data_IF_034916906817
#
_entry.id   IF_034916906817
#
_cell.length_a   1.000
_cell.length_b   1.000
_cell.length_c   1.000
_cell.angle_alpha   90.00
_cell.angle_beta   90.00
_cell.angle_gamma   90.00
#
_symmetry.space_group_name_H-M   'P 1'
#
loop_
_entity.id
_entity.type
_entity.pdbx_description
1 polymer ?
#
# COMPACT_ATOMS: atom_id res chain seq x y z
N UNK A 1 -13.23 15.76 -11.56
CA UNK A 1 -12.69 16.64 -10.93
C UNK A 1 -11.71 17.21 -10.26
N UNK A 2 -10.71 17.47 -10.28
CA UNK A 2 -9.25 17.96 -9.72
C UNK A 2 -9.18 19.59 -8.82
N UNK A 3 -9.26 19.07 -7.68
CA UNK A 3 -9.39 20.15 -6.61
C UNK A 3 -7.93 20.52 -6.16
N UNK A 4 -7.79 21.91 -6.20
CA UNK A 4 -6.47 22.21 -5.49
C UNK A 4 -6.47 22.82 -4.16
N UNK A 5 -6.68 22.08 -3.29
CA UNK A 5 -6.95 23.30 -1.42
C UNK A 5 -5.82 24.04 -1.13
N UNK A 6 -4.94 24.41 -1.61
CA UNK A 6 -4.17 25.67 -1.15
C UNK A 6 -4.40 26.61 -2.06
N UNK A 7 -5.57 26.23 -3.35
CA UNK A 7 -6.00 27.51 -3.83
C UNK A 7 -7.42 28.03 -2.98
N UNK A 8 -7.61 29.29 -2.88
CA UNK A 8 -8.72 29.72 -2.00
C UNK A 8 -10.24 29.23 -2.40
N UNK A 9 -10.31 29.09 -4.10
CA UNK A 9 -11.82 28.63 -5.12
C UNK A 9 -11.37 27.17 -4.48
N UNK A 10 -9.98 26.42 -4.88
CA UNK A 10 -9.89 24.76 -4.46
C UNK A 10 -10.22 24.34 -3.04
N UNK A 11 -10.23 25.12 -1.84
CA UNK A 11 -10.54 25.23 -0.73
C UNK A 11 -12.03 25.26 -0.28
N UNK A 12 -12.07 26.55 -0.74
CA UNK A 12 -14.00 27.05 -0.68
C UNK A 12 -14.71 25.47 -1.47
N UNK A 13 -14.25 25.23 -2.68
CA UNK A 13 -15.06 23.68 -2.68
C UNK A 13 -14.75 22.56 -2.22
N UNK A 14 -13.76 22.31 -2.13
CA UNK A 14 -13.41 20.89 -1.12
C UNK A 14 -14.17 21.01 0.27
N UNK A 15 -14.56 22.02 0.94
CA UNK A 15 -15.70 22.25 2.23
C UNK A 15 -16.84 22.31 1.70
N UNK A 16 -17.49 22.83 0.73
CA UNK A 16 -18.77 22.56 -0.08
C UNK A 16 -18.69 21.46 -0.48
N UNK A 17 -17.88 20.59 -0.79
CA UNK A 17 -18.15 18.96 -0.88
C UNK A 17 -18.85 18.18 0.26
N UNK A 18 -17.87 18.83 1.17
CA UNK A 18 -17.95 18.22 2.87
C UNK A 18 -19.16 18.21 3.17
N UNK A 19 -19.84 19.36 2.86
CA UNK A 19 -20.86 19.67 3.41
C UNK A 19 -22.25 18.88 2.69
N UNK A 20 -22.29 18.06 1.63
CA UNK A 20 -22.83 17.48 0.53
C UNK A 20 -23.46 15.83 1.25
N UNK A 21 -24.59 16.35 0.73
CA UNK A 21 -25.21 14.71 0.93
C UNK A 21 -24.81 14.15 0.38
N UNK A 22 -23.98 13.78 -0.85
CA UNK A 22 -23.95 12.94 -1.99
C UNK A 22 -22.35 12.35 -1.51
N UNK A 23 -21.54 13.22 -0.62
CA UNK A 23 -20.13 12.37 -0.08
C UNK A 23 -20.65 11.27 0.58
N UNK A 24 -20.39 10.22 0.60
CA UNK A 24 -20.18 8.91 1.54
C UNK A 24 -19.04 8.26 1.61
N UNK A 25 -18.10 8.68 1.03
CA UNK A 25 -16.86 8.02 1.39
C UNK A 25 -15.27 8.61 0.95
N UNK A 26 -15.02 9.21 1.56
CA UNK A 26 -13.09 9.56 1.22
C UNK A 26 -12.67 8.35 1.47
N UNK A 27 -11.41 8.45 0.21
CA UNK A 27 -10.56 7.83 0.16
C UNK A 27 -8.92 8.32 0.50
N UNK A 28 -7.79 8.06 0.83
CA UNK A 28 -6.77 8.61 1.10
C UNK A 28 -5.62 7.50 0.52
N UNK A 29 -4.65 7.78 -0.13
CA UNK A 29 -3.39 7.46 -0.63
C UNK A 29 -2.45 8.27 -1.05
N UNK A 30 -2.42 9.07 0.36
CA UNK A 30 -0.84 9.87 0.42
C UNK A 30 0.66 8.83 0.41
N UNK A 31 1.38 8.69 0.86
CA UNK A 31 2.70 8.46 1.24
C UNK A 31 2.81 7.92 2.61
N UNK A 32 3.82 7.05 2.81
CA UNK A 32 3.88 6.82 3.99
C UNK A 32 4.31 7.69 5.00
N UNK A 33 4.48 9.07 4.64
CA UNK A 33 4.65 9.81 5.80
C UNK A 33 3.38 10.94 5.66
N UNK A 34 2.21 10.26 4.69
CA UNK A 34 0.92 11.11 5.35
C UNK A 34 0.12 11.12 6.19
N UNK A 35 -0.13 10.20 6.54
CA UNK A 35 -0.68 9.58 7.58
C UNK A 35 0.49 9.85 9.25
N UNK A 36 0.71 11.44 9.59
CA UNK A 36 1.43 11.66 10.77
C UNK A 36 1.00 13.12 11.18
N UNK A 37 0.77 13.01 12.34
CA UNK A 37 0.53 14.60 13.41
C UNK A 37 1.48 15.33 13.51
N UNK A 38 1.33 16.70 12.91
CA UNK A 38 1.95 17.54 13.13
C UNK A 38 1.31 18.70 13.80
N UNK A 39 1.64 18.54 15.02
CA UNK A 39 1.58 20.39 15.68
C UNK A 39 1.69 21.36 15.99
N UNK A 40 2.10 21.48 14.59
CA UNK A 40 2.14 22.93 14.14
C UNK A 40 0.76 23.60 13.20
N UNK A 41 -0.15 22.42 12.34
CA UNK A 41 -1.17 22.76 11.77
C UNK A 41 -2.75 23.45 13.31
N UNK A 42 -2.76 24.62 12.51
CA UNK A 42 -3.45 25.17 13.50
C UNK A 42 -5.26 24.84 13.21
N UNK A 43 -6.59 24.85 13.55
CA UNK A 43 -7.52 24.92 13.21
C UNK A 43 -7.64 25.67 12.01
N UNK A 44 -7.48 27.33 12.06
CA UNK A 44 -7.66 28.40 11.01
C UNK A 44 -6.80 28.19 9.93
N UNK A 45 -6.14 27.50 9.79
CA UNK A 45 -4.94 27.25 8.35
C UNK A 45 -5.78 27.05 7.19
N UNK A 46 -5.58 27.56 6.47
CA UNK A 46 -6.70 27.30 4.93
C UNK A 46 -5.45 27.30 3.93
N UNK A 47 -5.04 25.84 3.91
CA UNK A 47 -5.51 24.37 4.68
C UNK A 47 -4.63 24.30 5.67
N UNK A 48 -4.29 23.10 6.39
CA UNK A 48 -3.38 23.03 6.89
C UNK A 48 -2.35 21.99 6.49
N UNK A 49 -0.99 22.14 6.95
CA UNK A 49 -0.05 21.09 6.31
C UNK A 49 -0.41 20.00 6.00
N UNK A 50 -0.53 19.64 7.04
CA UNK A 50 -0.67 17.95 6.99
C UNK A 50 -1.70 17.18 6.83
N UNK A 51 -2.41 16.16 5.84
CA UNK A 51 -3.42 15.47 5.68
C UNK A 51 -4.60 14.60 6.82
N UNK A 52 -4.11 14.20 7.83
CA UNK A 52 -4.99 14.36 8.59
C UNK A 52 -5.36 15.69 9.97
N UNK A 53 -4.70 16.83 9.32
CA UNK A 53 -5.20 17.99 9.87
C UNK A 53 -6.44 18.57 9.12
N UNK A 54 -6.29 18.52 7.36
CA UNK A 54 -7.08 19.31 6.66
C UNK A 54 -8.09 18.03 6.83
N UNK A 55 -8.13 16.81 6.95
CA UNK A 55 -9.07 15.90 7.24
C UNK A 55 -9.94 16.12 7.97
N UNK A 56 -9.36 16.79 9.44
CA UNK A 56 -10.32 16.82 10.58
C UNK A 56 -11.03 17.99 10.54
N UNK A 57 -10.40 19.08 9.48
CA UNK A 57 -10.85 20.58 9.17
C UNK A 57 -12.58 20.14 8.56
N UNK A 58 -12.40 18.65 7.38
CA UNK A 58 -13.52 18.22 6.42
C UNK A 58 -14.81 18.03 7.18
N UNK A 59 -14.19 16.80 8.29
CA UNK A 59 -14.90 16.19 8.89
C UNK A 59 -15.32 17.28 9.89
N UNK A 60 -14.75 17.94 10.77
CA UNK A 60 -15.35 19.09 11.67
C UNK A 60 -16.42 20.37 10.98
N UNK A 61 -16.15 20.82 9.71
CA UNK A 61 -17.28 21.52 9.03
C UNK A 61 -18.49 20.48 8.52
N UNK A 62 -18.36 19.29 8.22
CA UNK A 62 -19.46 18.29 8.02
C UNK A 62 -20.46 18.06 9.36
N UNK A 63 -19.96 17.81 10.13
CA UNK A 63 -20.38 18.02 11.35
C UNK A 63 -21.26 19.07 11.83
N UNK A 64 -20.80 20.46 11.85
CA UNK A 64 -21.32 21.65 11.87
C UNK A 64 -22.32 21.70 10.72
N UNK A 65 -22.26 21.49 9.86
CA UNK A 65 -23.28 21.43 8.65
C UNK A 65 -24.61 20.28 9.12
N UNK A 66 -24.00 19.30 9.67
CA UNK A 66 -25.05 18.79 10.30
C UNK A 66 -25.51 17.35 9.22
N UNK A 67 -24.61 16.95 8.85
CA UNK A 67 -24.32 16.12 7.91
C UNK A 67 -23.65 14.66 8.80
N UNK A 68 -24.54 13.47 8.02
CA UNK A 68 -24.14 11.91 8.70
C UNK A 68 -22.82 11.79 8.66
N UNK A 69 -22.32 10.66 9.45
CA UNK A 69 -20.99 10.29 9.37
C UNK A 69 -20.48 9.70 8.07
N UNK A 70 -19.37 9.38 7.66
CA UNK A 70 -18.36 9.03 6.31
C UNK A 70 -17.37 7.98 6.45
N UNK A 71 -17.79 6.85 5.50
CA UNK A 71 -16.48 6.43 5.66
C UNK A 71 -15.01 6.91 4.93
N UNK A 72 -14.20 6.35 5.83
CA UNK A 72 -13.07 6.57 5.43
C UNK A 72 -12.28 5.59 4.79
N UNK A 73 -11.66 4.98 4.21
CA UNK A 73 -10.57 4.03 3.55
C UNK A 73 -9.53 4.47 3.07
N UNK A 74 -8.40 3.90 4.48
CA UNK A 74 -7.01 4.93 3.69
C UNK A 74 -6.34 4.01 3.40
N UNK A 75 -5.58 4.24 2.21
CA UNK A 75 -4.43 3.54 1.20
C UNK A 75 -3.30 3.34 1.33
N UNK A 76 -2.62 4.09 2.54
CA UNK A 76 -1.74 4.18 2.71
C UNK A 76 -0.73 3.16 3.06
N UNK A 77 0.65 2.96 2.56
CA UNK A 77 1.56 1.52 3.02
C UNK A 77 2.09 1.85 4.44
N UNK A 78 1.53 1.92 5.18
CA UNK A 78 1.41 2.00 6.35
C UNK A 78 0.52 1.00 7.47
N UNK A 79 1.51 0.37 8.55
CA UNK A 79 0.39 -0.31 9.60
C UNK A 79 -0.38 0.08 9.98
N UNK A 80 -1.89 -0.31 10.19
CA UNK A 80 -3.31 -0.06 10.53
C UNK A 80 -3.16 1.34 10.38
N UNK A 81 -3.26 1.62 9.12
CA UNK A 81 -3.63 2.43 8.19
C UNK A 81 -4.34 3.61 8.50
N UNK A 82 -6.17 2.85 8.92
CA UNK A 82 -7.24 3.67 9.24
C UNK A 82 -7.31 4.17 10.46
N UNK A 83 -6.78 3.29 11.80
CA UNK A 83 -6.53 3.48 12.92
C UNK A 83 -5.47 4.42 13.40
N UNK A 84 -4.22 4.33 12.54
CA UNK A 84 -3.28 5.78 12.68
C UNK A 84 -3.86 7.06 12.27
N UNK A 85 -5.04 6.52 11.30
CA UNK A 85 -5.43 8.29 10.59
C UNK A 85 -6.74 8.38 11.84
N UNK A 86 -7.41 7.33 12.45
CA UNK A 86 -8.17 8.13 13.48
C UNK A 86 -7.82 8.94 14.69
N UNK A 87 -6.69 8.11 14.81
CA UNK A 87 -6.04 8.85 15.96
C UNK A 87 -5.07 10.61 15.57
N UNK A 88 -4.51 10.37 14.75
CA UNK A 88 -4.05 11.78 14.21
C UNK A 88 -5.36 12.70 14.44
N UNK A 89 -6.68 12.36 14.21
CA UNK A 89 -7.90 12.92 13.81
C UNK A 89 -8.21 13.40 15.44
N UNK A 90 -8.16 12.17 16.06
CA UNK A 90 -8.34 12.50 17.52
C UNK A 90 -7.20 13.76 18.33
N UNK A 91 -6.36 13.71 17.68
CA UNK A 91 -5.06 14.65 18.35
C UNK A 91 -5.36 16.16 17.98
N UNK A 92 -6.20 16.04 17.02
CA UNK A 92 -6.48 17.44 16.23
C UNK A 92 -7.20 17.63 16.91
N UNK A 93 -8.83 16.88 17.55
CA UNK A 93 -9.72 17.36 18.26
C UNK A 93 -9.62 17.67 19.57
N UNK A 94 -8.31 16.85 20.09
CA UNK A 94 -7.81 17.34 21.56
C UNK A 94 -7.14 18.51 21.50
N UNK A 95 -5.78 19.25 20.59
CA UNK A 95 -5.08 20.22 20.02
C UNK A 95 -6.05 21.58 20.19
N UNK A 96 -7.50 21.34 19.77
CA UNK A 96 -7.75 22.47 18.58
C UNK A 96 -9.22 22.80 19.79
N UNK A 97 -9.20 21.74 20.54
CA UNK A 97 -10.09 21.87 21.55
C UNK A 97 -11.73 21.64 20.78
N UNK A 98 -11.39 20.83 20.59
CA UNK A 98 -13.00 20.57 19.75
C UNK A 98 -13.96 19.81 20.84
N UNK A 99 -15.32 20.53 20.26
CA UNK A 99 -16.62 20.04 21.20
C UNK A 99 -17.15 18.42 21.35
N UNK A 100 -17.22 17.81 22.35
CA UNK A 100 -17.28 16.03 22.80
C UNK A 100 -18.27 15.84 21.83
N UNK A 101 -19.16 16.74 21.39
CA UNK A 101 -20.31 16.10 19.97
C UNK A 101 -19.73 15.88 19.13
N UNK A 102 -18.58 16.27 18.41
CA UNK A 102 -18.03 16.05 17.42
C UNK A 102 -17.02 15.21 17.80
N UNK A 103 -16.17 14.86 18.86
CA UNK A 103 -15.40 13.93 18.77
C UNK A 103 -15.99 12.16 18.58
N UNK A 104 -17.41 12.45 19.65
CA UNK A 104 -18.38 11.07 19.50
C UNK A 104 -18.62 11.10 18.10
N UNK A 105 -19.12 11.98 17.08
CA UNK A 105 -19.37 11.79 16.09
C UNK A 105 -18.26 11.31 15.12
N UNK A 106 -17.11 11.48 15.06
CA UNK A 106 -15.78 10.97 14.43
C UNK A 106 -15.58 9.41 15.13
N UNK A 107 -16.16 9.11 16.39
CA UNK A 107 -15.56 8.26 16.59
C UNK A 107 -16.84 6.87 16.79
N UNK A 108 -18.32 7.17 16.51
CA UNK A 108 -18.87 6.02 16.88
C UNK A 108 -20.25 6.60 15.23
N UNK A 109 -19.80 7.80 14.93
CA UNK A 109 -21.05 7.96 13.21
C UNK A 109 -20.04 7.63 12.29
N UNK A 110 -18.63 8.40 12.41
CA UNK A 110 -17.97 7.79 11.03
C UNK A 110 -16.73 6.65 11.07
N UNK A 111 -16.89 6.16 10.21
CA UNK A 111 -16.26 4.53 9.78
C UNK A 111 -14.86 4.73 9.25
N UNK A 112 -13.30 4.51 10.18
CA UNK A 112 -12.17 4.92 9.63
C UNK A 112 -11.71 3.49 9.19
N UNK A 113 -12.07 2.53 8.20
CA UNK A 113 -11.27 1.66 7.75
C UNK A 113 -10.08 1.52 7.26
N UNK A 114 -9.21 0.37 7.82
CA UNK A 114 -8.09 -0.08 6.88
C UNK A 114 -8.20 -0.29 6.05
N UNK A 115 -6.95 -0.55 5.20
CA UNK A 115 -6.90 -1.16 3.83
C UNK A 115 -5.30 -1.91 3.64
N UNK A 116 -5.49 -2.73 2.98
CA UNK A 116 -4.58 -3.52 2.01
C UNK A 116 -4.33 -3.14 0.02
N UNK A 117 -3.68 -2.39 -0.53
CA UNK A 117 -3.78 -2.07 -2.14
C UNK A 117 -2.09 -3.45 -2.38
N UNK A 118 -2.37 -4.40 -3.43
CA UNK A 118 -1.82 -4.65 -3.79
C UNK A 118 -1.93 -4.68 -5.51
N UNK A 119 -1.14 -3.66 -6.29
CA UNK A 119 -1.09 -3.56 -7.18
C UNK A 119 0.16 -2.27 -8.13
N UNK A 120 0.66 -3.10 -9.01
CA UNK A 120 2.07 -2.35 -9.04
C UNK A 120 1.51 -1.18 -10.22
N UNK A 121 1.68 -0.35 -10.05
CA UNK A 121 1.70 1.05 -10.88
C UNK A 121 2.63 2.25 -11.30
N UNK A 122 3.59 1.71 -12.20
CA UNK A 122 5.04 2.85 -11.94
C UNK A 122 4.55 3.88 -12.30
N UNK A 123 3.63 4.70 -12.92
CA UNK A 123 3.23 5.78 -13.18
C UNK A 123 2.89 6.38 -14.28
N UNK A 124 3.09 7.78 -14.97
CA UNK A 124 2.54 8.02 -16.46
C UNK A 124 3.43 7.20 -17.11
N UNK A 125 2.94 7.06 -18.20
CA UNK A 125 4.02 6.99 -19.14
C UNK A 125 4.79 7.99 -19.97
N UNK A 126 6.23 7.97 -20.05
CA UNK A 126 7.21 8.99 -20.30
C UNK A 126 7.33 9.09 -22.06
N UNK A 127 6.75 8.07 -22.59
CA UNK A 127 6.97 8.54 -24.25
C UNK A 127 5.96 9.09 -24.85
N UNK A 128 6.33 10.50 -25.51
CA UNK A 128 5.35 11.40 -26.06
C UNK A 128 4.91 10.62 -27.15
N UNK A 129 5.56 9.47 -28.10
CA UNK A 129 5.10 9.23 -29.37
C UNK A 129 3.46 8.11 -28.72
N UNK A 130 4.01 7.36 -27.51
CA UNK A 130 3.29 6.48 -27.25
C UNK A 130 1.77 7.10 -26.75
N UNK A 131 1.96 8.24 -25.81
CA UNK A 131 0.84 9.06 -25.08
C UNK A 131 0.15 9.61 -26.62
N UNK A 132 0.60 10.44 -27.63
CA UNK A 132 0.32 10.68 -28.90
C UNK A 132 -0.87 9.51 -29.24
N UNK A 133 -0.12 8.33 -29.94
CA UNK A 133 -0.84 7.22 -30.19
C UNK A 133 -2.03 7.05 -29.77
N UNK A 134 -1.82 7.09 -27.77
CA UNK A 134 -3.53 6.21 -26.78
C UNK A 134 -4.06 7.63 -27.42
N UNK A 135 -3.84 8.74 -27.30
CA UNK A 135 -4.70 10.30 -27.25
C UNK A 135 -5.50 10.09 -29.02
N UNK A 136 -4.67 9.78 -29.65
CA UNK A 136 -5.57 9.64 -31.24
C UNK A 136 -6.59 8.52 -31.29
N UNK A 137 -6.24 7.24 -30.33
CA UNK A 137 -6.86 6.00 -30.65
C UNK A 137 -8.19 6.65 -30.18
N UNK A 138 -7.84 7.36 -28.81
CA UNK A 138 -8.84 7.47 -27.62
C UNK A 138 -9.66 8.99 -28.11
N UNK A 139 -9.36 9.76 -28.77
CA UNK A 139 -10.00 10.41 -29.54
C UNK A 139 -10.16 11.92 -28.32
N UNK A 140 -9.10 11.82 -26.93
CA UNK A 140 -9.49 12.53 -26.00
C UNK A 140 -8.01 12.43 -25.87
N UNK A 141 -7.44 13.90 -25.15
CA UNK A 141 -6.34 14.00 -23.87
C UNK A 141 -6.76 13.57 -23.06
N UNK A 142 -5.92 12.69 -21.90
CA UNK A 142 -6.31 11.96 -20.58
C UNK A 142 -4.95 12.45 -20.04
N UNK A 143 -4.95 13.41 -18.84
CA UNK A 143 -3.79 14.53 -18.26
C UNK A 143 -3.38 13.06 -16.80
N UNK A 144 -4.03 12.23 -16.90
CA UNK A 144 -4.63 11.55 -15.89
C UNK A 144 -4.40 9.89 -16.53
N UNK A 145 -3.89 10.01 -17.51
CA UNK A 145 -3.43 8.83 -18.21
C UNK A 145 -2.29 7.98 -17.47
N UNK A 146 -2.47 6.77 -16.75
CA UNK A 146 -1.34 5.71 -15.81
C UNK A 146 -1.38 4.24 -16.32
N UNK A 147 -0.02 4.04 -16.10
CA UNK A 147 0.34 2.50 -16.16
C UNK A 147 -0.38 1.66 -14.86
N UNK A 148 -0.59 0.35 -15.08
CA UNK A 148 -0.70 -0.52 -13.76
C UNK A 148 -1.12 -1.97 -14.27
N UNK A 149 -0.40 -2.97 -13.73
CA UNK A 149 -0.66 -4.36 -14.14
C UNK A 149 -1.78 -5.09 -13.81
N UNK A 150 -1.72 -5.48 -14.53
CA UNK A 150 -3.81 -6.39 -14.82
C UNK A 150 -4.23 -7.38 -13.22
N UNK A 151 -2.99 -7.45 -12.26
CA UNK A 151 -3.15 -7.92 -11.18
C UNK A 151 -3.25 -6.92 -10.09
N UNK A 152 -4.52 -7.31 -9.42
CA UNK A 152 -4.58 -5.81 -8.56
C UNK A 152 -6.05 -6.80 -7.56
N UNK A 153 -5.45 -5.92 -6.06
CA UNK A 153 -6.14 -7.00 -4.58
C UNK A 153 -6.37 -5.57 -4.19
N UNK A 154 -7.85 -5.63 -3.36
CA UNK A 154 -7.76 -4.03 -2.20
C UNK A 154 -8.69 -5.48 -1.33
N UNK A 155 -8.12 -5.01 -0.15
CA UNK A 155 -8.14 -5.62 0.94
C UNK A 155 -8.78 -4.62 1.92
N UNK A 156 -9.89 -4.78 2.33
CA UNK A 156 -10.57 -3.77 3.43
C UNK A 156 -10.98 -3.82 4.43
N UNK A 157 -10.57 -3.23 5.60
CA UNK A 157 -10.63 -4.07 6.89
C UNK A 157 -12.20 -3.25 7.41
N UNK A 158 -12.91 -4.08 7.84
CA UNK A 158 -14.30 -3.71 8.54
C UNK A 158 -15.31 -4.70 8.31
N UNK A 159 -16.47 -3.78 9.13
CA UNK A 159 -17.67 -5.40 8.96
C UNK A 159 -18.58 -5.77 7.25
N UNK A 160 -18.83 -6.51 7.53
CA UNK A 160 -19.78 -6.96 6.34
C UNK A 160 -20.69 -5.92 5.64
N UNK A 161 -21.80 -5.20 6.72
CA UNK A 161 -21.91 -4.37 6.19
C UNK A 161 -21.44 -3.17 4.73
N UNK A 162 -20.74 -3.48 4.77
CA UNK A 162 -19.70 -2.58 4.05
C UNK A 162 -20.02 -3.27 2.42
N UNK A 163 -20.08 -4.27 2.28
CA UNK A 163 -20.25 -5.04 1.02
C UNK A 163 -21.40 -4.45 0.41
N UNK A 164 -22.82 -3.41 1.01
CA UNK A 164 -23.79 -3.18 0.34
C UNK A 164 -24.11 -2.01 0.46
N UNK A 165 -22.71 -1.22 0.78
CA UNK A 165 -22.49 0.29 0.69
C UNK A 165 -21.40 0.50 -0.32
N UNK A 166 -20.37 -0.38 -0.06
CA UNK A 166 -19.41 -0.39 -1.29
C UNK A 166 -19.89 -1.03 -2.62
N UNK A 167 -19.95 -0.65 -3.71
CA UNK A 167 -20.45 -1.23 -4.98
C UNK A 167 -19.44 -2.35 -5.53
N UNK A 168 -18.53 -3.15 -5.19
CA UNK A 168 -17.44 -3.52 -5.60
C UNK A 168 -18.10 -4.48 -5.93
N UNK A 169 -19.33 -5.37 -4.99
CA UNK A 169 -19.77 -6.98 -5.33
C UNK A 169 -20.17 -6.50 -6.83
N UNK A 170 -21.23 -5.68 -6.85
CA UNK A 170 -22.18 -5.13 -8.06
C UNK A 170 -21.86 -4.42 -9.67
N UNK A 171 -20.11 -4.50 -9.01
CA UNK A 171 -19.66 -3.91 -10.58
C UNK A 171 -18.59 -5.51 -11.16
N UNK A 172 -18.90 -6.69 -10.33
CA UNK A 172 -18.26 -7.93 -10.62
C UNK A 172 -16.97 -8.18 -10.26
N UNK A 173 -16.11 -7.14 -8.87
CA UNK A 173 -15.08 -7.34 -8.71
C UNK A 173 -14.86 -7.82 -7.72
N UNK A 174 -15.74 -8.94 -7.24
CA UNK A 174 -15.46 -10.18 -6.25
C UNK A 174 -14.44 -10.76 -6.03
N UNK A 175 -13.64 -10.83 -6.78
CA UNK A 175 -12.38 -11.62 -7.23
C UNK A 175 -11.12 -10.74 -6.77
N UNK A 176 -11.19 -9.43 -6.56
CA UNK A 176 -10.32 -8.52 -6.48
C UNK A 176 -10.53 -7.53 -4.75
N UNK A 177 -11.71 -7.25 -5.03
CA UNK A 177 -11.60 -6.49 -3.65
C UNK A 177 -12.18 -7.57 -2.55
N UNK A 178 -12.08 -7.15 -1.41
CA UNK A 178 -12.71 -8.01 -0.23
C UNK A 178 -12.70 -7.40 1.00
N UNK A 179 -13.81 -7.53 1.50
CA UNK A 179 -14.02 -6.83 3.08
C UNK A 179 -14.37 -7.80 4.12
N UNK A 180 -13.17 -7.40 5.02
CA UNK A 180 -13.02 -8.83 5.73
C UNK A 180 -13.06 -8.36 7.12
N UNK A 181 -13.22 -8.55 8.21
CA UNK A 181 -13.16 -8.26 9.77
C UNK A 181 -11.65 -8.31 10.59
N UNK A 182 -10.76 -8.46 9.52
CA UNK A 182 -9.30 -9.01 9.92
C UNK A 182 -7.93 -8.95 8.16
N UNK A 183 -7.92 -7.76 8.20
CA UNK A 183 -6.69 -7.75 7.15
C UNK A 183 -4.84 -8.69 7.55
N UNK A 184 -4.78 -8.77 8.65
CA UNK A 184 -3.49 -9.41 8.42
C UNK A 184 -3.32 -10.43 8.09
N UNK A 185 -3.93 -11.46 7.58
CA UNK A 185 -3.88 -12.71 7.27
C UNK A 185 -3.42 -12.32 5.48
N UNK A 186 -4.03 -11.33 5.00
CA UNK A 186 -3.55 -11.12 3.32
C UNK A 186 -2.43 -10.30 3.33
N UNK A 187 -1.92 -9.12 4.70
CA UNK A 187 -1.20 -8.81 4.60
C UNK A 187 0.32 -9.09 5.09
N UNK A 188 0.21 -10.50 5.48
CA UNK A 188 0.93 -11.10 6.43
C UNK A 188 1.64 -12.39 5.09
N UNK A 189 0.63 -12.50 4.34
CA UNK A 189 0.57 -13.27 2.90
C UNK A 189 1.76 -12.13 1.88
N UNK A 190 1.07 -11.12 1.76
CA UNK A 190 1.70 -10.30 1.03
C UNK A 190 3.12 -9.76 1.30
N UNK A 191 3.39 -9.40 2.09
CA UNK A 191 4.53 -9.22 3.07
C UNK A 191 5.78 -10.09 3.04
N UNK A 192 5.19 -11.21 3.01
CA UNK A 192 6.61 -12.81 3.69
C UNK A 192 6.67 -12.83 1.88
N UNK A 193 5.59 -13.46 1.24
CA UNK A 193 5.49 -13.83 -0.58
C UNK A 193 6.11 -12.57 -1.77
N UNK A 194 5.18 -11.65 -1.49
CA UNK A 194 5.82 -10.58 -2.59
C UNK A 194 6.91 -9.98 -2.27
N UNK A 195 6.85 -9.46 -0.76
CA UNK A 195 7.87 -7.97 -0.26
C UNK A 195 9.50 -8.71 0.13
N UNK A 196 8.75 -10.15 0.68
CA UNK A 196 10.05 -10.86 0.85
C UNK A 196 11.00 -11.27 -0.23
N UNK A 197 10.39 -11.99 -1.51
CA UNK A 197 10.68 -12.69 -2.19
C UNK A 197 11.66 -11.40 -3.01
N UNK A 198 11.48 -10.31 -3.55
CA UNK A 198 12.23 -9.03 -4.06
C UNK A 198 13.25 -8.63 -2.81
N UNK A 199 12.91 -8.57 -1.43
CA UNK A 199 13.97 -8.28 -0.48
C UNK A 199 15.14 -9.23 -0.58
N UNK A 200 14.37 -10.69 -0.70
CA UNK A 200 15.45 -11.79 -0.44
C UNK A 200 16.75 -12.10 -1.24
N UNK A 201 15.88 -12.19 -2.71
CA UNK A 201 16.89 -12.00 -3.55
C UNK A 201 17.86 -11.20 -4.18
N UNK A 202 17.13 -9.77 -4.23
CA UNK A 202 17.68 -8.51 -5.58
C UNK A 202 19.26 -7.99 -5.08
N UNK A 203 19.42 -8.23 -3.76
CA UNK A 203 21.05 -7.85 -3.77
C UNK A 203 21.99 -8.81 -4.08
N UNK A 204 21.28 -10.48 -3.96
CA UNK A 204 22.52 -11.14 -4.65
C UNK A 204 22.56 -11.31 -6.04
N UNK A 205 21.17 -11.09 -6.63
CA UNK A 205 21.31 -10.83 -8.11
C UNK A 205 21.61 -9.65 -8.57
N UNK A 206 21.40 -8.21 -7.96
CA UNK A 206 22.58 -7.33 -8.39
C UNK A 206 24.01 -7.50 -8.18
N UNK A 207 24.68 -8.47 -6.99
CA UNK A 207 25.73 -8.65 -7.26
C UNK A 207 26.33 -9.56 -8.15
N UNK A 208 25.40 -10.36 -8.64
CA UNK A 208 25.33 -11.22 -10.41
C UNK A 208 25.75 -10.83 -11.52
N UNK A 209 25.18 -9.33 -11.41
CA UNK A 209 25.56 -8.59 -12.77
C UNK A 209 23.94 -8.51 -13.27
N UNK A 210 23.34 -8.88 -12.37
CA UNK A 210 21.60 -8.49 -13.33
C UNK A 210 21.17 -7.20 -12.69
N UNK A 211 20.19 -6.53 -13.54
CA UNK A 211 19.94 -5.61 -13.57
C UNK A 211 18.22 -4.87 -12.74
N UNK A 212 17.18 -6.26 -13.63
CA UNK A 212 15.92 -6.01 -13.33
C UNK A 212 15.49 -7.39 -13.12
N UNK A 213 14.18 -7.17 -11.97
CA UNK A 213 13.51 -8.40 -11.75
C UNK A 213 13.26 -9.50 -13.01
N UNK A 214 12.44 -9.05 -14.01
CA UNK A 214 12.65 -9.77 -14.85
C UNK A 214 13.66 -10.86 -15.57
N UNK A 215 14.90 -10.19 -15.62
CA UNK A 215 16.15 -10.84 -16.13
C UNK A 215 16.60 -11.90 -15.16
N UNK A 216 16.07 -11.72 -13.23
CA UNK A 216 16.10 -12.68 -13.16
C UNK A 216 15.18 -14.20 -12.83
N UNK A 217 13.86 -13.55 -13.74
CA UNK A 217 13.03 -14.64 -13.85
C UNK A 217 13.44 -15.72 -15.11
N UNK A 218 14.04 -15.02 -15.78
CA UNK A 218 14.65 -15.97 -17.31
C UNK A 218 16.28 -16.30 -16.83
N UNK A 219 16.90 -16.26 -15.51
CA UNK A 219 17.81 -17.01 -14.81
C UNK A 219 17.51 -18.61 -14.65
N UNK A 220 17.81 -19.45 -14.46
CA UNK A 220 17.57 -20.59 -14.46
C UNK A 220 17.87 -20.65 -12.51
N UNK A 221 19.15 -19.94 -12.41
CA UNK A 221 19.81 -19.59 -11.16
C UNK A 221 18.91 -19.23 -10.64
N UNK A 222 18.44 -17.81 -10.60
CA UNK A 222 18.19 -16.53 -9.72
C UNK A 222 16.37 -17.20 -9.27
N UNK A 223 15.80 -17.68 -10.37
CA UNK A 223 14.32 -18.29 -10.22
C UNK A 223 14.56 -19.51 -9.25
N UNK A 224 15.52 -20.15 -9.69
CA UNK A 224 15.49 -21.70 -8.82
C UNK A 224 15.60 -21.40 -7.16
N UNK A 225 16.64 -20.27 -7.30
CA UNK A 225 17.02 -19.38 -5.71
C UNK A 225 16.11 -19.04 -5.26
N UNK A 226 15.15 -18.35 -5.84
CA UNK A 226 14.11 -17.61 -5.30
C UNK A 226 13.00 -18.77 -4.99
N UNK A 227 12.56 -19.53 -6.00
CA UNK A 227 11.67 -20.49 -5.78
C UNK A 227 11.88 -21.58 -4.49
N UNK A 228 13.05 -21.71 -4.24
CA UNK A 228 13.46 -22.73 -3.28
C UNK A 228 13.55 -21.91 -1.87
N UNK A 229 13.69 -20.73 -1.90
CA UNK A 229 13.62 -19.98 -0.86
C UNK A 229 11.95 -19.26 -0.80
N UNK A 230 11.42 -19.01 -1.29
CA UNK A 230 9.72 -19.16 -1.23
C UNK A 230 9.33 -20.65 -0.55
N UNK A 231 9.10 -21.64 -1.61
CA UNK A 231 8.57 -22.64 -1.08
C UNK A 231 8.82 -23.39 0.02
N UNK A 232 10.29 -23.77 0.30
CA UNK A 232 11.12 -24.78 1.40
C UNK A 232 11.12 -23.64 2.60
N UNK A 233 11.28 -22.04 2.32
CA UNK A 233 11.92 -21.69 3.83
C UNK A 233 10.91 -20.60 3.83
N UNK A 234 10.22 -20.05 3.39
CA UNK A 234 9.63 -18.88 3.81
C UNK A 234 7.73 -19.69 3.94
N UNK A 235 7.04 -19.84 2.60
CA UNK A 235 5.71 -20.84 2.95
C UNK A 235 5.71 -21.51 4.17
N UNK A 236 6.70 -22.52 4.50
CA UNK A 236 5.98 -23.72 5.31
C UNK A 236 5.68 -22.79 6.49
N UNK A 237 6.60 -21.15 7.12
CA UNK A 237 7.01 -20.93 8.44
C UNK A 237 5.18 -19.64 8.55
N UNK A 238 4.38 -19.99 7.28
CA UNK A 238 3.53 -19.13 7.69
C UNK A 238 2.06 -20.01 8.31
N UNK A 239 1.21 -19.51 8.91
CA UNK A 239 0.35 -19.99 10.25
C UNK A 239 -1.42 -19.68 9.03
N UNK A 240 -1.07 -19.65 7.69
CA UNK A 240 -2.07 -19.43 6.89
C UNK A 240 -2.27 -20.95 6.09
N UNK A 241 -3.31 -20.63 5.01
CA UNK A 241 -4.02 -21.77 3.86
C UNK A 241 -2.81 -21.88 3.36
N UNK A 242 -2.03 -23.24 2.94
CA UNK A 242 -1.49 -23.28 2.02
C UNK A 242 -1.92 -23.51 0.89
N UNK A 243 -2.66 -23.70 0.65
CA UNK A 243 -3.19 -23.83 -1.49
C UNK A 243 -3.38 -22.25 -1.41
N UNK A 244 -3.88 -21.55 -0.50
CA UNK A 244 -3.93 -19.91 -0.83
C UNK A 244 -2.18 -19.64 -0.94
N UNK A 245 -1.42 -19.56 -0.39
CA UNK A 245 0.15 -19.47 -0.21
C UNK A 245 0.69 -19.70 -1.49
N UNK A 246 0.35 -20.87 -1.32
CA UNK A 246 1.25 -21.35 -3.23
C UNK A 246 0.45 -20.79 -4.59
N UNK A 247 -1.00 -20.69 -4.30
CA UNK A 247 -1.62 -19.81 -5.33
C UNK A 247 -0.72 -18.70 -5.61
N UNK A 248 -0.98 -17.49 -4.85
CA UNK A 248 -0.13 -16.52 -4.22
C UNK A 248 1.36 -16.52 -4.17
N UNK A 249 1.99 -17.38 -4.01
CA UNK A 249 3.68 -17.56 -4.72
C UNK A 249 3.36 -17.52 -6.35
N UNK A 250 2.93 -18.37 -7.33
CA UNK A 250 2.81 -18.60 -8.47
C UNK A 250 2.48 -17.01 -9.15
N UNK A 251 1.36 -16.39 -8.49
CA UNK A 251 0.56 -15.20 -8.96
C UNK A 251 2.22 -14.36 -8.82
N UNK A 252 3.24 -14.40 -7.90
CA UNK A 252 4.19 -13.32 -7.86
C UNK A 252 5.12 -13.90 -8.67
N UNK A 253 5.31 -15.10 -9.22
CA UNK A 253 6.37 -15.25 -10.03
C UNK A 253 5.93 -14.69 -12.02
N UNK A 254 4.75 -14.96 -12.06
CA UNK A 254 4.08 -14.18 -12.72
C UNK A 254 4.27 -12.69 -13.24
N UNK A 255 3.92 -12.40 -12.19
CA UNK A 255 4.15 -10.68 -11.90
C UNK A 255 5.53 -10.19 -12.07
N UNK A 256 6.57 -10.72 -11.53
CA UNK A 256 7.70 -10.36 -11.82
C UNK A 256 8.77 -11.05 -13.00
N UNK A 257 7.76 -11.58 -13.95
CA UNK A 257 8.06 -11.93 -15.37
C UNK A 257 7.10 -11.09 -16.25
N UNK A 258 6.57 -10.25 -15.65
CA UNK A 258 5.77 -9.02 -16.18
C UNK A 258 6.80 -8.53 -17.27
N UNK A 259 6.60 -8.29 -18.87
CA UNK A 259 7.30 -8.11 -19.88
C UNK A 259 7.21 -6.11 -20.23
N UNK A 260 5.88 -6.00 -19.25
CA UNK A 260 5.96 -4.22 -19.79
C UNK A 260 6.49 -3.50 -18.29
N UNK A 261 6.91 -4.43 -17.22
CA UNK A 261 7.56 -3.23 -15.87
C UNK A 261 9.34 -3.88 -16.03
N UNK A 262 9.80 -2.93 -16.01
CA UNK A 262 10.92 -3.01 -15.90
C UNK A 262 11.57 -2.39 -14.55
N UNK A 263 11.35 -3.46 -13.51
CA UNK A 263 11.55 -3.02 -12.01
C UNK A 263 13.10 -3.36 -12.11
N UNK A 264 13.77 -2.27 -11.48
CA UNK A 264 15.13 -2.13 -11.24
C UNK A 264 15.60 -2.43 -9.89
N UNK A 265 16.32 -3.76 -10.08
CA UNK A 265 17.20 -4.00 -8.72
C UNK A 265 17.33 -2.75 -8.05
N UNK A 266 17.76 -1.94 -7.82
CA UNK A 266 18.76 -0.93 -6.96
C UNK A 266 17.46 0.07 -6.81
N UNK A 267 16.70 0.33 -7.47
CA UNK A 267 15.06 0.48 -6.79
C UNK A 267 14.55 -0.04 -5.57
N UNK A 268 14.81 -1.76 -5.84
CA UNK A 268 14.07 -2.30 -4.91
C UNK A 268 14.96 -2.39 -3.50
N UNK A 269 16.62 -2.29 -3.41
CA UNK A 269 17.56 -2.08 -2.63
C UNK A 269 16.84 -0.63 -1.70
N UNK A 270 16.45 0.41 -2.04
CA UNK A 270 16.34 1.37 -0.82
C UNK A 270 16.38 0.40 0.18
N UNK A 271 16.53 0.86 1.37
CA UNK A 271 16.01 0.68 2.64
C UNK A 271 16.50 -0.93 2.73
N UNK A 272 16.86 -1.22 2.53
CA UNK A 272 17.14 -2.78 2.51
C UNK A 272 17.03 -3.34 3.58
N UNK A 273 17.85 -2.81 4.77
CA UNK A 273 18.12 -3.08 5.90
C UNK A 273 16.73 -3.34 7.16
N UNK A 274 16.07 -2.52 6.75
CA UNK A 274 14.44 -2.19 7.42
C UNK A 274 13.90 -3.02 6.78
N UNK A 275 13.71 -3.23 5.38
CA UNK A 275 12.71 -4.47 4.75
C UNK A 275 13.44 -5.41 4.82
N UNK A 276 14.71 -6.41 5.10
CA UNK A 276 15.04 -7.57 5.49
C UNK A 276 14.51 -7.68 6.91
N UNK A 277 14.64 -7.15 7.69
CA UNK A 277 14.20 -7.16 8.87
C UNK A 277 12.45 -7.07 9.35
N UNK A 278 11.70 -6.83 8.45
CA UNK A 278 10.42 -6.71 8.41
C UNK A 278 9.91 -7.43 7.25
N UNK A 279 11.08 -8.18 6.44
CA UNK A 279 9.98 -9.00 5.72
C UNK A 279 10.56 -10.94 5.90
N UNK A 280 11.91 -10.40 5.96
CA UNK A 280 12.50 -11.88 5.76
C UNK A 280 13.05 -12.56 7.10
N UNK A 281 13.54 -11.66 7.62
CA UNK A 281 13.99 -12.03 9.67
C UNK A 281 12.77 -12.80 10.20
N UNK A 282 11.86 -12.27 10.13
CA UNK A 282 10.76 -13.00 11.08
C UNK A 282 10.76 -14.30 10.51
N UNK A 283 10.31 -14.96 8.97
CA UNK A 283 10.31 -16.22 8.34
C UNK A 283 11.70 -17.30 8.41
N UNK A 284 12.87 -16.33 8.51
CA UNK A 284 14.17 -16.75 9.28
C UNK A 284 14.03 -17.38 10.24
N UNK A 285 13.64 -16.15 11.31
CA UNK A 285 13.66 -17.01 13.13
C UNK A 285 12.31 -18.26 13.12
N UNK A 286 11.69 -18.45 12.50
CA UNK A 286 10.74 -19.39 12.33
C UNK A 286 11.15 -20.49 12.51
N UNK A 287 11.69 -20.89 10.66
CA UNK A 287 12.73 -21.73 10.12
C UNK A 287 13.38 -22.21 11.04
N UNK A 288 13.67 -21.25 11.60
CA UNK A 288 15.11 -21.88 12.67
C UNK A 288 14.46 -22.46 13.78
N UNK A 289 13.68 -21.86 14.39
CA UNK A 289 12.81 -22.27 15.60
C UNK A 289 12.23 -23.59 15.17
N UNK A 290 12.11 -23.85 14.10
CA UNK A 290 10.86 -25.41 13.82
C UNK A 290 11.74 -26.16 13.26
N UNK A 291 12.77 -26.12 12.50
CA UNK A 291 13.29 -26.95 11.37
C UNK A 291 14.52 -27.28 12.55
N UNK A 292 14.94 -26.50 13.30
CA UNK A 292 16.46 -26.76 14.29
C UNK A 292 17.74 -26.88 13.46
N UNK A 293 17.26 -26.02 12.25
CA UNK A 293 18.39 -25.41 11.44
C UNK A 293 18.44 -24.27 10.78
N UNK A 294 19.67 -23.47 10.51
CA UNK A 294 19.88 -22.72 9.30
C UNK A 294 19.10 -22.66 7.68
N UNK A 295 17.84 -21.83 7.68
CA UNK A 295 17.76 -21.81 6.18
C UNK A 295 18.47 -21.56 4.85
N UNK A 296 18.96 -22.26 4.23
CA UNK A 296 20.09 -22.23 3.44
C UNK A 296 19.99 -20.69 2.13
N UNK A 297 18.68 -20.86 1.81
CA UNK A 297 18.28 -19.42 0.76
C UNK A 297 17.79 -17.98 1.38
N UNK A 298 17.22 -17.96 2.85
CA UNK A 298 17.91 -16.47 3.63
C UNK A 298 18.72 -16.57 3.91
N UNK A 299 19.95 -17.75 4.24
CA UNK A 299 20.98 -17.23 4.92
C UNK A 299 21.38 -17.15 4.06
N UNK A 300 21.79 -17.11 2.81
CA UNK A 300 22.60 -16.64 1.75
C UNK A 300 21.85 -15.01 1.03
N UNK A 301 20.49 -15.06 1.33
CA UNK A 301 20.42 -13.35 1.45
C UNK A 301 20.35 -12.62 1.97
N UNK A 302 20.76 -13.50 3.64
CA UNK A 302 21.60 -12.03 4.47
C UNK A 302 23.48 -11.97 4.00
N UNK A 303 23.94 -13.40 3.61
CA UNK A 303 25.09 -13.26 3.46
C UNK A 303 24.92 -11.48 2.09
N UNK A 304 24.45 -11.42 0.96
CA UNK A 304 24.54 -10.96 0.33
C UNK A 304 23.89 -9.85 0.66
N UNK A 305 23.25 -9.52 1.64
CA UNK A 305 22.97 -8.14 1.84
C UNK A 305 24.12 -7.72 2.36
N UNK A 306 24.78 -8.39 3.62
CA UNK A 306 26.30 -7.88 4.01
C UNK A 306 26.91 -7.59 3.10
N UNK A 307 27.36 -8.20 2.17
CA UNK A 307 28.56 -8.10 1.03
C UNK A 307 27.97 -6.86 0.53
N UNK A 308 26.59 -6.45 -0.29
CA UNK A 308 26.71 -5.57 -0.65
C UNK A 308 26.62 -4.00 0.02
N UNK A 309 26.68 -4.14 1.22
CA UNK A 309 26.97 -2.87 1.90
C UNK A 309 28.58 -2.74 2.62
N UNK A 310 28.94 -4.23 2.64
CA UNK A 310 30.63 -4.29 3.53
C UNK A 310 31.41 -3.47 2.44
N UNK A 311 31.19 -2.52 1.09
CA UNK A 311 32.25 -1.46 0.59
C UNK A 311 33.13 -2.63 -0.15
N UNK A 312 33.13 -3.73 0.19
CA UNK A 312 34.73 -4.82 -0.28
C UNK A 312 34.32 -4.55 -2.28
N UNK A 313 33.27 -4.06 -3.09
CA UNK A 313 33.29 -4.38 -4.08
C UNK A 313 33.75 -2.83 -4.54
N UNK A 314 34.75 -2.91 -5.08
CA UNK A 314 35.65 -1.96 -5.90
C UNK A 314 35.24 -2.52 -7.38
#
# INVERSE_FOLDING_TARGET
RCLNPYEKAGYEEMMKVAASDELEIIVSNTTEAGIQYDPSCKKEDCPPSSFPAKLTQVLYHRYKSGKKGIIMLACELIDNNGKELLKCVNRYIEQWKLEDGFKKYVNEDCMFCGSLVDRIVPGRIRDAKEIAELEEKHGYVDSLLDVGEVFGVWVIEGDEKLNDILPFKKAGLSDKVFVVPDMSPYKKRKVRILNGAHTGFVLGAYLAGKNIVRDCMHDEVMKGFMNKMLYDEVIPTLPLDKDDLLKFASAVSDRFNNPFVNHELMSISLNSTSKWKARNMPSFLEYVREQGKLPTCLTMSLAAYIAFYSNDIQ
#
